data_IF_881220441268
#
_entry.id   IF_881220441268
#
_cell.length_a   1.000
_cell.length_b   1.000
_cell.length_c   1.000
_cell.angle_alpha   90.00
_cell.angle_beta   90.00
_cell.angle_gamma   90.00
#
_symmetry.space_group_name_H-M   'P 1'
#
loop_
_entity.id
_entity.type
_entity.pdbx_description
1 polymer ?
#
# COMPACT_ATOMS: atom_id res chain seq x y z
N UNK A 1 -25.09 5.96 -4.67
CA UNK A 1 -25.40 6.33 -3.11
C UNK A 1 -24.38 4.86 -2.45
N UNK A 2 -23.21 5.38 -2.07
CA UNK A 2 -22.24 3.76 -1.32
C UNK A 2 -23.07 3.87 -0.44
N UNK A 3 -23.49 2.90 0.62
CA UNK A 3 -24.11 2.72 1.65
C UNK A 3 -22.99 2.74 3.02
N UNK A 4 -22.99 3.85 3.47
CA UNK A 4 -22.84 4.21 4.48
C UNK A 4 -22.49 4.20 6.11
N UNK A 5 -23.80 2.91 5.76
CA UNK A 5 -23.87 1.91 7.40
C UNK A 5 -22.72 0.79 7.59
N UNK A 6 -22.32 0.30 6.29
CA UNK A 6 -21.78 -0.59 6.33
C UNK A 6 -20.31 -0.17 6.18
N UNK A 7 -19.82 1.30 5.92
CA UNK A 7 -18.06 1.56 6.00
C UNK A 7 -18.38 1.82 7.55
N UNK A 8 -19.05 2.26 8.42
CA UNK A 8 -19.30 2.79 9.84
C UNK A 8 -18.75 1.38 10.80
N UNK A 9 -19.80 0.14 10.41
CA UNK A 9 -19.61 -1.17 10.88
C UNK A 9 -18.34 -1.72 10.99
N UNK A 10 -18.27 -1.78 10.02
CA UNK A 10 -16.01 -1.98 9.34
C UNK A 10 -15.46 -1.60 10.13
N UNK A 11 -15.16 0.18 10.45
CA UNK A 11 -14.25 0.77 11.21
C UNK A 11 -14.95 0.25 12.92
N UNK A 12 -15.66 0.13 13.25
CA UNK A 12 -16.84 -0.16 14.51
C UNK A 12 -15.95 -1.86 15.03
N UNK A 13 -15.42 -2.92 14.35
CA UNK A 13 -14.64 -3.55 14.00
C UNK A 13 -13.16 -3.73 14.45
N UNK A 14 -13.10 -4.50 15.83
CA UNK A 14 -11.82 -4.82 16.27
C UNK A 14 -11.03 -4.54 15.08
N UNK A 15 -9.61 -4.07 15.35
CA UNK A 15 -8.32 -4.03 13.85
C UNK A 15 -7.62 -5.49 13.92
N UNK A 16 -7.71 -6.11 15.05
CA UNK A 16 -7.40 -7.29 14.88
C UNK A 16 -8.52 -8.49 14.11
N UNK A 17 -9.41 -8.10 14.39
CA UNK A 17 -10.52 -8.87 13.45
C UNK A 17 -10.50 -8.55 12.02
N UNK A 18 -10.51 -7.18 11.75
CA UNK A 18 -9.89 -6.34 9.96
C UNK A 18 -8.51 -7.32 9.60
N UNK A 19 -7.91 -7.45 10.26
CA UNK A 19 -6.30 -8.03 9.62
C UNK A 19 -6.78 -9.35 9.65
N UNK A 20 -7.38 -10.11 10.32
CA UNK A 20 -8.00 -11.80 9.94
C UNK A 20 -8.29 -11.39 8.52
N UNK A 21 -9.78 -10.76 8.57
CA UNK A 21 -10.63 -10.97 7.54
C UNK A 21 -9.49 -10.17 6.42
N UNK A 22 -8.37 -9.81 6.27
CA UNK A 22 -8.20 -8.95 5.59
C UNK A 22 -9.12 -7.62 4.70
N UNK A 23 -9.37 -7.23 5.25
CA UNK A 23 -10.13 -5.97 5.35
C UNK A 23 -9.51 -4.61 5.90
N UNK A 24 -8.41 -4.99 6.84
CA UNK A 24 -7.53 -3.87 7.03
C UNK A 24 -7.01 -3.03 6.00
N UNK A 25 -7.18 -1.67 5.70
CA UNK A 25 -5.93 -0.97 4.48
C UNK A 25 -4.95 -0.34 5.16
N UNK A 26 -4.08 -0.51 4.51
CA UNK A 26 -2.32 -0.34 4.59
C UNK A 26 -2.12 0.58 4.06
N UNK A 27 -1.56 1.30 4.53
CA UNK A 27 -0.13 2.40 4.15
C UNK A 27 1.07 1.72 3.94
N UNK A 28 2.31 2.22 2.68
CA UNK A 28 3.35 1.82 2.83
C UNK A 28 4.16 3.19 2.64
N UNK A 29 4.72 3.72 3.49
CA UNK A 29 5.62 5.21 3.24
C UNK A 29 7.06 4.40 3.06
N UNK A 30 7.31 5.26 2.15
CA UNK A 30 8.86 4.63 1.12
C UNK A 30 8.58 3.35 0.19
N UNK A 31 8.90 3.55 -1.18
CA UNK A 31 8.44 2.87 -1.82
C UNK A 31 10.30 2.38 -2.40
N UNK A 32 11.03 2.46 -1.68
CA UNK A 32 12.54 1.66 -1.91
C UNK A 32 12.26 0.52 -1.79
N UNK A 33 13.62 -0.28 -1.60
CA UNK A 33 14.22 -1.30 -2.05
C UNK A 33 13.51 -2.43 -0.94
N UNK A 34 12.84 -1.63 -0.02
CA UNK A 34 11.91 -2.65 1.48
C UNK A 34 10.88 -2.48 1.24
N UNK A 35 9.98 -1.19 0.99
CA UNK A 35 8.41 -0.83 0.92
C UNK A 35 7.95 -1.47 -0.50
N UNK A 36 8.50 -1.35 -1.47
CA UNK A 36 7.83 -2.12 -2.62
C UNK A 36 7.88 -3.34 -2.29
N UNK A 37 8.26 -4.29 -2.52
CA UNK A 37 8.05 -5.61 -2.27
C UNK A 37 7.23 -5.76 -0.90
N UNK A 38 7.44 -5.07 0.46
CA UNK A 38 6.24 -5.44 1.03
C UNK A 38 5.22 -4.82 0.57
N UNK A 39 4.85 -3.96 0.21
CA UNK A 39 4.02 -3.91 -0.47
C UNK A 39 3.15 -4.70 -1.44
N UNK A 40 3.84 -4.87 -2.27
CA UNK A 40 3.16 -5.93 -3.25
C UNK A 40 2.87 -7.24 -2.78
N UNK A 41 3.90 -8.25 -1.26
CA UNK A 41 3.25 -9.22 -0.94
C UNK A 41 2.27 -9.09 -0.15
N UNK A 42 2.11 -7.85 0.79
CA UNK A 42 0.65 -7.88 1.28
C UNK A 42 -0.41 -7.64 0.42
N UNK A 43 -0.15 -6.76 -0.94
CA UNK A 43 -1.40 -7.02 -1.89
C UNK A 43 -1.26 -8.49 -2.52
N UNK A 44 -0.36 -9.16 -2.85
CA UNK A 44 -0.86 -10.61 -2.88
C UNK A 44 -1.34 -11.54 -1.60
N UNK A 45 -0.88 -11.27 -0.33
CA UNK A 45 -2.08 -11.77 0.25
C UNK A 45 -3.51 -11.62 0.78
N UNK A 46 -3.74 -10.51 -0.23
CA UNK A 46 -5.22 -10.06 -0.28
C UNK A 46 -5.99 -8.93 0.13
N UNK A 47 -4.89 -7.96 0.97
CA UNK A 47 -5.10 -6.41 1.27
C UNK A 47 -5.23 -5.66 0.55
N UNK A 48 -5.65 -4.72 0.54
CA UNK A 48 -5.76 -3.38 -0.08
C UNK A 48 -4.10 -2.25 0.43
N UNK A 49 -3.77 -2.21 -0.54
CA UNK A 49 -2.56 -1.19 -0.16
C UNK A 49 -2.58 0.06 -0.79
N UNK A 50 -2.01 0.76 -0.25
CA UNK A 50 -1.83 2.59 -0.86
C UNK A 50 -0.26 2.62 -0.49
N UNK A 51 0.42 2.91 -1.38
CA UNK A 51 1.63 2.99 -1.48
C UNK A 51 1.82 4.67 -1.16
N UNK A 52 2.82 5.27 -0.74
CA UNK A 52 3.40 6.62 -0.30
C UNK A 52 4.32 6.67 -0.63
N UNK A 53 4.66 7.52 -1.48
CA UNK A 53 6.43 8.20 -1.73
C UNK A 53 6.28 9.15 -2.49
N UNK A 54 7.69 10.23 -2.18
CA UNK A 54 7.39 11.43 -2.94
C UNK A 54 8.12 11.63 -4.40
N UNK A 55 8.48 10.21 -4.95
CA UNK A 55 9.31 10.30 -6.25
C UNK A 55 8.03 9.74 -6.79
N UNK A 56 7.62 11.22 -7.83
CA UNK A 56 6.90 11.06 -8.47
C UNK A 56 6.70 9.98 -9.68
N UNK A 57 8.24 9.39 -10.16
CA UNK A 57 8.23 8.39 -11.12
C UNK A 57 8.14 7.51 -10.72
N UNK A 58 8.52 7.20 -9.76
CA UNK A 58 8.18 5.84 -8.91
C UNK A 58 6.64 5.58 -8.95
N UNK A 59 6.04 6.52 -7.90
CA UNK A 59 4.32 6.22 -7.94
C UNK A 59 3.79 6.02 -9.29
N UNK A 60 3.99 7.04 -10.95
CA UNK A 60 4.14 6.50 -11.70
C UNK A 60 3.74 5.53 -12.20
N UNK A 61 5.03 4.73 -12.24
CA UNK A 61 5.39 3.58 -12.64
C UNK A 61 4.64 2.73 -11.69
N UNK A 62 4.50 2.24 -10.42
CA UNK A 62 4.12 1.36 -9.79
C UNK A 62 2.62 1.73 -10.20
N UNK A 63 1.65 2.61 -10.67
CA UNK A 63 0.20 2.72 -11.01
C UNK A 63 0.36 2.08 -12.47
N UNK A 64 1.41 2.40 -13.62
CA UNK A 64 1.31 1.54 -14.36
C UNK A 64 1.88 -0.06 -14.57
N UNK A 65 2.03 -0.44 -13.39
CA UNK A 65 2.05 -2.32 -13.06
C UNK A 65 3.67 -1.98 -13.55
N UNK A 66 4.72 -1.66 -13.65
CA UNK A 66 6.11 -1.40 -13.87
C UNK A 66 7.01 -1.51 -12.79
N UNK A 67 8.02 -2.55 -12.99
CA UNK A 67 8.99 -2.35 -11.71
C UNK A 67 10.34 -1.65 -12.24
N UNK A 68 10.41 -0.61 -10.99
CA UNK A 68 12.33 -0.21 -11.13
C UNK A 68 12.81 -0.19 -10.03
N UNK A 69 12.78 -1.42 -9.64
CA UNK A 69 13.78 -2.41 -8.30
C UNK A 69 14.26 -3.75 -9.25
N UNK A 70 15.00 -4.09 -9.60
CA UNK A 70 15.80 -5.50 -9.94
C UNK A 70 15.08 -6.60 -9.68
N UNK A 71 15.03 -7.06 -8.77
CA UNK A 71 14.49 -8.20 -7.86
C UNK A 71 12.97 -8.18 -7.82
N UNK A 72 12.09 -7.17 -8.22
CA UNK A 72 10.85 -7.51 -8.33
C UNK A 72 10.77 -7.64 -9.82
N UNK A 73 9.74 -8.28 -10.29
CA UNK A 73 9.44 -9.14 -11.65
C UNK A 73 7.67 -7.96 -11.71
N UNK A 74 7.57 -6.66 -13.05
CA UNK A 74 7.17 -5.93 -13.50
C UNK A 74 5.40 -6.83 -13.18
N UNK A 75 5.49 -8.11 -13.80
CA UNK A 75 4.28 -8.91 -13.47
C UNK A 75 3.44 -9.04 -12.38
N UNK A 76 4.57 -8.62 -10.63
CA UNK A 76 4.14 -8.86 -9.74
C UNK A 76 3.46 -7.86 -9.13
N UNK A 77 3.85 -6.75 -9.92
CA UNK A 77 3.50 -5.20 -9.44
C UNK A 77 1.89 -5.61 -10.33
N UNK A 78 1.81 -5.48 -11.75
CA UNK A 78 0.86 -5.07 -12.84
C UNK A 78 -0.54 -5.92 -12.27
N UNK A 79 0.04 -7.15 -11.86
CA UNK A 79 -1.26 -7.47 -10.91
C UNK A 79 -2.29 -7.33 -10.03
N UNK A 80 -1.42 -6.86 -8.89
CA UNK A 80 -2.06 -6.38 -7.96
C UNK A 80 -2.31 -4.86 -8.50
N UNK A 81 -2.00 -3.93 -9.23
CA UNK A 81 -2.53 -2.89 -9.62
C UNK A 81 -3.84 -3.21 -10.47
N UNK A 82 -3.78 -4.24 -11.56
CA UNK A 82 -5.28 -4.34 -12.15
C UNK A 82 -5.91 -5.17 -11.06
N UNK A 83 -5.91 -5.55 -10.23
CA UNK A 83 -6.96 -5.88 -8.94
C UNK A 83 -7.33 -5.39 -8.44
N UNK A 84 -7.12 -4.20 -8.49
CA UNK A 84 -7.17 -2.83 -7.45
C UNK A 84 -6.71 -2.86 -6.24
N UNK A 85 -5.72 -3.90 -5.78
CA UNK A 85 -5.31 -4.24 -4.51
C UNK A 85 -3.97 -3.25 -4.44
N UNK A 86 -3.03 -2.77 -4.95
CA UNK A 86 -1.96 -1.99 -4.87
C UNK A 86 -2.07 -0.41 -5.91
N UNK A 87 -1.98 0.50 -5.13
CA UNK A 87 -1.99 2.00 -5.91
C UNK A 87 -1.01 2.61 -5.11
N UNK A 88 -0.20 3.60 -5.82
CA UNK A 88 0.67 4.60 -4.82
C UNK A 88 0.24 5.88 -5.47
N UNK A 89 0.91 6.89 -4.36
CA UNK A 89 0.28 8.54 -4.50
C UNK A 89 1.41 8.90 -3.89
N UNK A 90 1.66 10.42 -3.89
CA UNK A 90 2.56 11.79 -3.60
C UNK A 90 2.64 12.35 -2.16
N UNK A 91 0.81 11.82 -1.85
CA UNK A 91 0.96 13.01 -0.84
C UNK A 91 0.29 12.44 0.58
N UNK A 92 -0.01 12.53 1.52
CA UNK A 92 -0.55 12.07 2.72
C UNK A 92 -1.80 11.56 3.07
N UNK A 93 -2.99 12.77 1.86
CA UNK A 93 -3.93 12.73 2.37
C UNK A 93 -4.92 11.51 2.82
N UNK A 94 -4.11 10.18 2.27
CA UNK A 94 -5.11 9.12 2.31
C UNK A 94 -4.32 8.54 4.08
N UNK A 95 -3.75 9.14 4.40
CA UNK A 95 -3.27 8.53 6.21
C UNK A 95 -4.65 8.33 7.05
N UNK A 96 -5.38 9.55 6.68
CA UNK A 96 -6.17 9.21 7.90
C UNK A 96 -7.39 8.06 7.83
N UNK A 97 -7.14 7.72 6.88
CA UNK A 97 -7.98 6.04 6.29
C UNK A 97 -7.54 5.10 6.17
N UNK A 98 -6.28 5.17 6.65
CA UNK A 98 -5.44 3.64 7.12
C UNK A 98 -5.59 3.09 7.95
N UNK A 99 -5.40 1.75 8.38
CA UNK A 99 -5.66 0.95 10.07
C UNK A 99 -4.22 0.66 10.41
N UNK A 100 -3.30 0.31 9.29
CA UNK A 100 -1.94 0.09 9.40
C UNK A 100 -1.11 0.88 8.65
N UNK A 101 -0.04 1.64 9.12
CA UNK A 101 1.45 1.99 8.65
C UNK A 101 2.33 1.78 8.75
N UNK A 102 3.18 1.01 7.56
CA UNK A 102 4.45 0.37 8.00
C UNK A 102 5.35 1.99 7.40
N UNK A 103 6.36 2.50 7.70
CA UNK A 103 7.39 3.20 7.57
C UNK A 103 8.73 2.62 6.79
N UNK A 104 9.08 2.94 5.79
CA UNK A 104 10.06 2.27 5.32
C UNK A 104 11.12 3.20 4.32
N UNK A 105 11.05 4.31 5.23
CA UNK A 105 11.96 5.18 4.14
C UNK A 105 13.64 4.99 5.21
N UNK A 106 14.63 5.72 4.21
CA UNK A 106 15.95 5.78 4.52
C UNK A 106 15.97 6.06 6.01
N UNK A 107 16.82 5.92 6.56
CA UNK A 107 17.58 6.19 7.73
C UNK A 107 18.99 6.45 8.08
N UNK A 108 19.16 6.83 7.33
CA UNK A 108 20.85 7.60 7.03
C UNK A 108 21.21 7.81 8.48
N UNK A 109 22.96 6.95 8.22
CA UNK A 109 23.60 7.29 9.65
C UNK A 109 24.86 8.13 8.62
N UNK A 110 25.42 9.29 9.45
CA UNK A 110 26.26 10.29 9.70
C UNK A 110 27.06 9.82 10.90
N UNK A 111 28.31 9.63 10.92
CA UNK A 111 29.23 9.59 11.59
C UNK A 111 29.75 10.61 12.39
#
# INVERSE_FOLDING_TARGET
MADQTTSLEEKAMPLAERITAKTALIGIVGLGYVGLPLAVNLARAGYRVTGIDVNRDKVAAINRGESYIQDIAATAIAEQVQAGRLHAVTHYDSVGELDIIFICVPTPYSE
#
